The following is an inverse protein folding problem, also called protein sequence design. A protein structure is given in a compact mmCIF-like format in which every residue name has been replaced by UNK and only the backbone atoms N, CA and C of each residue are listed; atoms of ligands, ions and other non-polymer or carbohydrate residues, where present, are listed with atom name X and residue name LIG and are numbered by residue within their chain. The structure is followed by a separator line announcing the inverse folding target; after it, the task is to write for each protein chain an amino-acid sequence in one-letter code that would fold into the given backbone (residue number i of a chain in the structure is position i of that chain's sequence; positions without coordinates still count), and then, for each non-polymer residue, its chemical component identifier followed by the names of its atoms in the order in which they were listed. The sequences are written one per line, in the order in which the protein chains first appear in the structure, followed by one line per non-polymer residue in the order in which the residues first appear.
data_IF_561976917291
#
_entry.id   IF_561976917291
#
_cell.length_a   1.000
_cell.length_b   1.000
_cell.length_c   1.000
_cell.angle_alpha   90.00
_cell.angle_beta   90.00
_cell.angle_gamma   90.00
#
_symmetry.space_group_name_H-M   'P 1'
#
loop_
_entity.id
_entity.type
_entity.pdbx_description
1 polymer ?
#
# COMPACT_ATOMS: atom_id res chain seq x y z
N UNK A 1 -21.69 -0.56 27.60
CA UNK A 1 -21.34 0.29 26.22
C UNK A 1 -22.18 0.70 25.17
N UNK A 2 -22.53 1.59 25.30
CA UNK A 2 -23.33 2.08 24.36
C UNK A 2 -22.93 2.24 23.00
N UNK A 3 -23.72 1.52 22.28
CA UNK A 3 -22.99 1.71 20.57
C UNK A 3 -23.43 3.09 19.96
N UNK A 4 -22.46 4.07 19.71
CA UNK A 4 -22.62 5.45 19.48
C UNK A 4 -22.51 5.18 17.70
N UNK A 5 -23.67 5.14 17.35
CA UNK A 5 -24.03 4.98 16.10
C UNK A 5 -23.76 6.44 15.13
N UNK A 6 -23.25 6.79 14.14
CA UNK A 6 -23.64 8.14 13.65
C UNK A 6 -24.50 8.00 12.56
N UNK A 7 -26.01 8.30 12.98
CA UNK A 7 -26.68 8.70 12.16
C UNK A 7 -27.80 9.71 12.34
N UNK A 8 -27.57 10.61 12.09
CA UNK A 8 -28.21 12.00 11.87
C UNK A 8 -29.11 11.45 11.28
N UNK A 9 -30.54 11.94 12.35
CA UNK A 9 -31.81 11.72 12.35
C UNK A 9 -32.82 12.20 11.27
N UNK A 10 -32.91 11.21 9.88
CA UNK A 10 -33.97 11.41 9.05
C UNK A 10 -35.28 10.37 9.46
N UNK A 11 -36.23 11.17 9.91
CA UNK A 11 -37.36 10.36 10.37
C UNK A 11 -37.95 9.55 9.31
N UNK A 12 -37.10 8.89 8.18
CA UNK A 12 -37.55 8.01 7.11
C UNK A 12 -37.04 6.81 7.30
N UNK A 13 -35.58 6.23 7.78
CA UNK A 13 -35.02 5.01 8.05
C UNK A 13 -35.53 3.62 8.73
N UNK A 14 -36.69 3.03 8.21
CA UNK A 14 -36.99 2.03 8.39
C UNK A 14 -35.89 1.11 9.12
N UNK A 15 -35.61 0.40 10.51
CA UNK A 15 -35.07 -0.54 10.75
C UNK A 15 -34.57 -1.82 10.11
N UNK A 16 -33.41 -1.08 9.38
CA UNK A 16 -32.22 -2.07 8.62
C UNK A 16 -31.99 -2.45 9.57
N UNK A 17 -31.73 -4.35 9.17
CA UNK A 17 -31.08 -5.13 9.67
C UNK A 17 -29.49 -5.12 9.04
N UNK A 18 -28.68 -4.19 9.65
CA UNK A 18 -27.38 -4.01 9.78
C UNK A 18 -26.64 -5.34 9.77
N UNK A 19 -25.17 -5.96 8.99
CA UNK A 19 -25.21 -7.31 9.08
C UNK A 19 -24.69 -7.27 10.59
N UNK A 20 -24.89 -8.32 11.59
CA UNK A 20 -24.13 -8.19 13.02
C UNK A 20 -22.95 -8.96 12.51
N UNK A 21 -21.90 -8.18 12.63
CA UNK A 21 -20.51 -8.84 12.58
C UNK A 21 -19.87 -8.74 14.45
N UNK A 22 -19.04 -9.38 14.97
CA UNK A 22 -18.73 -9.93 16.27
C UNK A 22 -17.53 -9.26 16.49
N UNK A 23 -16.90 -9.07 15.73
CA UNK A 23 -14.99 -8.98 15.51
C UNK A 23 -14.45 -9.02 14.33
N UNK A 24 -13.16 -8.59 13.69
CA UNK A 24 -12.92 -8.16 13.31
C UNK A 24 -12.36 -9.57 12.20
N UNK A 25 -12.25 -10.68 12.61
CA UNK A 25 -12.13 -12.01 11.43
C UNK A 25 -13.25 -12.01 10.92
N UNK A 26 -14.67 -11.97 11.42
CA UNK A 26 -15.56 -11.64 10.52
C UNK A 26 -16.30 -10.76 10.07
N UNK A 27 -15.85 -9.80 9.95
CA UNK A 27 -15.42 -8.80 9.17
C UNK A 27 -14.47 -8.41 7.73
N UNK A 28 -13.12 -9.43 8.45
CA UNK A 28 -12.70 -9.47 7.06
C UNK A 28 -12.86 -10.59 6.36
N UNK A 29 -13.71 -11.81 6.46
CA UNK A 29 -14.68 -13.41 5.75
C UNK A 29 -15.54 -11.94 5.13
N UNK A 30 -16.43 -11.49 5.96
CA UNK A 30 -17.33 -11.22 5.21
C UNK A 30 -17.12 -10.21 3.99
N UNK A 31 -15.80 -9.05 3.99
CA UNK A 31 -15.04 -8.21 2.85
C UNK A 31 -14.36 -9.43 2.28
N UNK A 32 -14.45 -10.34 2.72
CA UNK A 32 -13.70 -11.46 1.13
C UNK A 32 -14.81 -11.72 0.03
N UNK A 33 -15.82 -12.27 1.20
CA UNK A 33 -17.33 -12.61 0.30
C UNK A 33 -17.86 -11.87 -0.36
N UNK A 34 -17.99 -10.43 0.14
CA UNK A 34 -18.25 -9.22 -0.66
C UNK A 34 -17.68 -9.16 -2.00
N UNK A 35 -16.10 -9.33 -2.15
CA UNK A 35 -14.79 -8.83 -3.43
C UNK A 35 -15.98 -10.25 -4.15
N UNK A 36 -16.31 -11.31 -3.76
CA UNK A 36 -15.88 -12.47 -4.67
C UNK A 36 -17.59 -12.19 -5.40
N UNK A 37 -18.79 -11.77 -4.53
CA UNK A 37 -20.03 -12.35 -4.42
C UNK A 37 -20.25 -10.49 -5.86
N UNK A 38 -20.01 -9.59 -5.56
CA UNK A 38 -19.73 -8.22 -6.27
C UNK A 38 -18.92 -8.27 -7.47
N UNK A 39 -18.02 -9.29 -7.75
CA UNK A 39 -16.91 -9.67 -8.51
C UNK A 39 -16.13 -8.21 -8.47
N UNK A 40 -15.86 -7.47 -7.56
CA UNK A 40 -14.99 -6.27 -7.21
C UNK A 40 -13.24 -6.30 -8.13
N UNK A 41 -13.01 -6.96 -8.32
CA UNK A 41 -11.64 -7.15 -8.89
C UNK A 41 -11.47 -6.93 -10.29
N UNK A 42 -12.89 -7.26 -10.91
CA UNK A 42 -13.31 -7.24 -12.49
C UNK A 42 -13.75 -5.60 -12.54
N UNK A 43 -14.51 -5.06 -11.88
CA UNK A 43 -15.17 -4.15 -12.13
C UNK A 43 -14.11 -2.86 -12.41
N UNK A 44 -14.52 -2.02 -13.30
CA UNK A 44 -13.71 -0.91 -13.99
C UNK A 44 -14.43 0.34 -13.93
N UNK A 45 -13.31 1.61 -13.45
CA UNK A 45 -13.64 2.86 -13.74
C UNK A 45 -12.85 3.60 -14.33
N UNK A 46 -13.45 4.27 -15.10
CA UNK A 46 -12.37 5.09 -15.86
C UNK A 46 -11.46 4.02 -16.75
N UNK A 47 -12.02 2.73 -17.56
CA UNK A 47 -11.26 1.98 -17.76
C UNK A 47 -10.64 0.96 -16.76
N UNK A 48 -10.18 1.11 -16.04
CA UNK A 48 -9.10 0.97 -14.94
C UNK A 48 -9.71 0.01 -14.01
N UNK A 49 -9.20 -1.02 -13.81
CA UNK A 49 -9.32 -2.17 -12.76
C UNK A 49 -8.94 -1.53 -11.22
N UNK A 50 -10.22 -0.85 -10.82
CA UNK A 50 -9.79 0.09 -9.49
C UNK A 50 -9.66 -0.28 -8.24
N UNK A 51 -10.67 -1.61 -8.05
CA UNK A 51 -10.46 -1.98 -6.39
C UNK A 51 -9.24 -2.44 -6.09
N UNK A 52 -8.38 -3.23 -6.98
CA UNK A 52 -7.06 -3.06 -6.36
C UNK A 52 -5.95 -2.14 -5.62
N UNK A 53 -6.97 -1.25 -5.76
CA UNK A 53 -5.99 0.22 -5.42
C UNK A 53 -6.58 1.08 -4.31
N UNK A 54 -7.93 0.65 -3.86
CA UNK A 54 -8.64 1.50 -2.86
C UNK A 54 -8.76 0.22 -1.78
N UNK A 55 -8.95 -0.69 -2.18
CA UNK A 55 -9.91 -1.85 -1.03
C UNK A 55 -9.45 -1.67 0.29
N UNK A 56 -8.06 -1.37 0.18
CA UNK A 56 -7.50 -1.66 1.54
C UNK A 56 -8.04 -0.22 2.51
N UNK A 57 -7.96 1.02 1.84
CA UNK A 57 -8.43 1.96 2.31
C UNK A 57 -10.43 1.87 3.00
N UNK A 58 -11.14 1.33 1.45
CA UNK A 58 -12.53 0.85 1.93
C UNK A 58 -12.57 -0.12 3.44
N UNK A 59 -11.43 -1.07 3.43
CA UNK A 59 -11.53 -1.87 4.59
C UNK A 59 -11.31 -1.44 5.89
N UNK A 60 -10.21 -0.49 5.69
CA UNK A 60 -9.49 0.30 7.10
C UNK A 60 -9.83 1.78 7.39
N UNK A 61 -10.41 2.49 6.27
CA UNK A 61 -10.74 3.61 6.90
C UNK A 61 -12.13 3.94 7.06
N UNK A 62 -13.08 3.07 6.04
CA UNK A 62 -14.38 2.97 6.36
C UNK A 62 -15.09 2.11 6.78
N UNK A 63 -14.93 0.69 6.62
CA UNK A 63 -15.66 -0.71 7.02
C UNK A 63 -15.47 -0.58 8.63
N UNK A 64 -13.99 -0.96 8.96
CA UNK A 64 -13.99 -1.32 10.65
C UNK A 64 -13.77 0.29 11.20
N UNK A 65 -14.47 1.54 10.97
CA UNK A 65 -14.82 2.54 11.62
C UNK A 65 -16.36 2.67 11.63
N UNK A 66 -17.21 2.13 10.68
CA UNK A 66 -18.60 2.07 10.83
C UNK A 66 -18.95 0.54 11.67
N UNK A 67 -17.80 -0.31 11.83
CA UNK A 67 -18.10 -1.35 12.29
C UNK A 67 -17.77 -1.45 13.88
N UNK A 68 -17.12 -0.03 14.25
CA UNK A 68 -16.89 0.17 15.90
C UNK A 68 -15.44 -0.07 16.04
N UNK A 69 -14.58 -1.05 14.95
CA UNK A 69 -13.52 -1.66 15.47
C UNK A 69 -12.27 -0.89 15.48
N UNK A 70 -12.21 0.53 14.66
CA UNK A 70 -11.16 1.29 15.09
C UNK A 70 -11.99 2.82 15.52
N UNK A 71 -11.05 3.83 16.19
CA UNK A 71 -12.04 5.04 16.11
C UNK A 71 -11.24 5.94 15.04
N UNK A 72 -11.83 6.45 14.63
CA UNK A 72 -11.24 7.69 14.09
C UNK A 72 -9.89 8.73 14.47
N UNK A 73 -10.15 8.75 15.67
CA UNK A 73 -8.89 9.61 16.87
C UNK A 73 -7.89 8.66 16.49
N UNK A 74 -7.85 7.30 16.65
CA UNK A 74 -6.51 6.32 16.20
C UNK A 74 -6.04 6.65 14.63
N UNK A 75 -7.07 6.98 13.75
CA UNK A 75 -6.30 7.00 12.47
C UNK A 75 -5.61 8.76 12.46
N UNK A 76 -6.18 9.35 13.33
CA UNK A 76 -5.24 10.74 13.00
C UNK A 76 -4.03 10.78 14.19
N UNK A 77 -4.12 9.86 15.23
CA UNK A 77 -2.93 9.84 15.80
C UNK A 77 -1.94 8.58 14.92
N UNK A 78 -2.01 8.37 14.28
CA UNK A 78 -1.05 7.47 13.50
C UNK A 78 -0.20 8.13 12.49
N UNK A 79 -0.66 9.58 12.40
CA UNK A 79 0.35 10.63 11.45
C UNK A 79 1.00 10.58 12.92
N UNK A 80 2.48 10.01 12.24
CA UNK A 80 4.03 10.30 13.18
C UNK A 80 3.93 11.37 13.18
N UNK A 81 4.53 11.35 14.37
CA UNK A 81 5.32 12.96 15.51
C UNK A 81 6.36 13.24 14.60
N UNK A 82 6.54 14.20 13.98
CA UNK A 82 7.53 14.87 13.21
C UNK A 82 8.50 15.37 14.52
N UNK A 83 9.65 14.27 14.24
CA UNK A 83 10.63 14.09 15.01
C UNK A 83 11.66 15.53 14.10
N UNK A 84 12.06 16.54 14.73
CA UNK A 84 12.77 17.68 14.71
C UNK A 84 14.09 17.18 13.48
N UNK A 85 14.08 16.49 12.56
CA UNK A 85 14.96 15.87 12.23
C UNK A 85 16.13 16.70 11.19
N UNK A 86 17.20 17.17 12.28
CA UNK A 86 18.49 18.16 11.74
C UNK A 86 18.78 17.55 9.78
N UNK A 87 18.77 18.61 9.32
CA UNK A 87 19.56 17.92 8.39
C UNK A 87 20.40 19.35 8.66
N UNK A 88 21.66 18.33 7.89
CA UNK A 88 23.01 19.19 7.72
C UNK A 88 23.09 19.28 6.34
N UNK A 89 23.37 20.56 5.62
CA UNK A 89 23.82 21.13 4.44
C UNK A 89 24.30 19.87 3.38
N UNK A 90 25.14 19.07 3.92
CA UNK A 90 26.15 17.80 3.40
C UNK A 90 24.68 17.15 2.88
N UNK A 91 23.94 16.06 3.61
CA UNK A 91 22.88 15.51 3.45
C UNK A 91 22.03 15.87 2.23
N UNK A 92 21.62 17.23 2.22
CA UNK A 92 20.96 18.01 1.26
C UNK A 92 21.67 17.49 -0.10
N UNK A 93 23.14 17.57 -0.15
CA UNK A 93 24.39 17.38 -1.26
C UNK A 93 23.97 16.61 -1.86
N UNK A 94 24.15 15.52 -0.92
CA UNK A 94 24.06 14.02 -1.06
C UNK A 94 22.83 13.44 -1.66
N UNK A 95 21.63 14.13 -1.40
CA UNK A 95 20.56 13.79 -1.80
C UNK A 95 20.30 14.32 -3.65
N UNK A 96 20.64 15.60 -3.50
CA UNK A 96 20.66 15.84 -4.82
C UNK A 96 21.86 15.64 -5.82
N UNK A 97 22.73 15.12 -5.52
CA UNK A 97 23.93 14.97 -6.30
C UNK A 97 24.49 13.37 -6.22
N UNK A 98 24.44 13.22 -5.04
CA UNK A 98 25.36 11.50 -4.80
C UNK A 98 23.91 10.52 -5.55
N UNK A 99 23.09 10.18 -4.65
CA UNK A 99 22.37 9.28 -4.50
C UNK A 99 20.99 9.53 -5.10
N UNK A 100 21.67 10.13 -6.06
CA UNK A 100 19.81 10.96 -7.18
C UNK A 100 19.06 9.99 -8.13
N UNK A 101 18.00 9.62 -7.89
CA UNK A 101 17.47 8.84 -8.71
C UNK A 101 17.82 8.59 -10.24
N UNK A 102 17.92 10.13 -10.79
CA UNK A 102 18.61 10.25 -12.00
C UNK A 102 19.73 9.49 -12.75
N UNK A 103 20.43 9.51 -11.53
CA UNK A 103 22.10 8.40 -12.01
C UNK A 103 21.98 7.70 -11.28
N UNK A 104 20.49 6.58 -11.38
CA UNK A 104 21.00 4.78 -11.22
C UNK A 104 21.15 4.39 -12.26
N UNK A 105 21.95 3.43 -12.08
CA UNK A 105 22.63 2.28 -13.26
C UNK A 105 22.04 0.77 -13.27
N UNK A 106 22.47 -0.20 -14.20
CA UNK A 106 22.60 -1.18 -13.85
C UNK A 106 22.24 -2.12 -12.09
N UNK A 107 21.24 -2.78 -11.71
CA UNK A 107 21.66 -3.53 -10.57
C UNK A 107 20.73 -4.79 -10.54
N UNK A 108 21.29 -5.68 -10.10
CA UNK A 108 20.39 -7.12 -9.90
C UNK A 108 19.01 -7.17 -9.12
N UNK A 109 19.12 -6.57 -8.06
CA UNK A 109 18.10 -6.06 -7.27
C UNK A 109 17.89 -4.16 -6.94
N UNK A 110 16.32 -4.30 -6.60
CA UNK A 110 16.14 -3.49 -6.48
C UNK A 110 15.33 -3.55 -4.39
N UNK A 111 15.65 -2.68 -3.79
CA UNK A 111 14.93 -2.53 -2.41
C UNK A 111 14.15 -1.41 -2.03
N UNK A 112 12.96 -1.44 -2.26
CA UNK A 112 11.89 0.01 -1.66
C UNK A 112 12.04 -0.49 -0.53
N UNK A 113 12.59 0.85 0.41
CA UNK A 113 12.86 0.94 1.78
C UNK A 113 10.94 0.96 1.92
N UNK A 114 10.87 0.91 3.46
CA UNK A 114 9.68 1.20 4.67
C UNK A 114 9.43 2.70 5.13
N UNK A 115 8.29 3.10 5.22
CA UNK A 115 8.45 4.22 6.23
C UNK A 115 8.91 4.13 7.59
N UNK A 116 9.23 3.03 8.53
CA UNK A 116 9.74 2.50 9.37
C UNK A 116 11.30 2.37 9.63
N UNK A 117 11.69 3.64 9.76
CA UNK A 117 12.79 4.33 10.00
C UNK A 117 13.10 4.32 11.39
N UNK A 118 14.43 3.77 12.08
CA UNK A 118 15.06 3.52 13.25
C UNK A 118 16.37 4.59 13.57
N UNK A 119 16.62 5.64 14.18
CA UNK A 119 17.96 6.44 14.90
C UNK A 119 18.62 5.37 15.20
N UNK A 120 19.95 5.33 14.85
CA UNK A 120 20.98 4.38 14.84
C UNK A 120 21.98 5.12 16.29
N UNK A 121 22.61 4.39 17.02
CA UNK A 121 23.67 5.56 18.33
C UNK A 121 24.61 6.51 17.04
N UNK A 122 24.76 7.12 15.77
CA UNK A 122 25.33 7.93 15.38
C UNK A 122 24.55 8.81 14.74
N UNK A 123 23.44 8.80 15.28
CA UNK A 123 22.41 9.76 14.43
C UNK A 123 22.11 9.79 12.48
N UNK A 124 22.15 8.27 12.56
CA UNK A 124 21.65 7.98 11.05
C UNK A 124 20.86 7.03 10.94
N UNK A 125 19.78 6.73 9.91
CA UNK A 125 18.68 5.92 10.03
C UNK A 125 19.21 5.08 8.96
N UNK A 126 18.13 3.70 9.65
CA UNK A 126 18.26 3.14 8.80
C UNK A 126 16.61 2.00 9.05
N UNK A 127 16.41 1.39 7.79
CA UNK A 127 15.05 1.00 7.96
C UNK A 127 15.27 -0.41 8.44
N UNK A 128 14.24 -0.75 9.27
CA UNK A 128 13.66 -2.33 9.79
C UNK A 128 13.84 -3.38 9.45
N UNK A 129 13.19 -3.11 8.09
CA UNK A 129 13.06 -4.37 7.26
C UNK A 129 14.38 -4.87 6.41
N UNK A 130 15.22 -3.39 5.79
CA UNK A 130 15.98 -3.91 4.82
C UNK A 130 17.22 -3.84 4.67
N UNK A 131 17.71 -2.79 6.00
CA UNK A 131 19.16 -2.71 6.56
C UNK A 131 19.54 -3.48 6.56
N UNK A 132 19.32 -4.97 7.19
CA UNK A 132 19.75 -6.15 7.61
C UNK A 132 20.27 -6.82 5.77
N UNK A 133 18.84 -6.52 5.24
CA UNK A 133 19.31 -7.31 3.40
C UNK A 133 20.51 -6.78 3.07
N UNK A 134 20.45 -4.87 3.21
CA UNK A 134 21.53 -4.59 2.31
C UNK A 134 22.80 -4.93 2.93
N UNK A 135 23.00 -5.12 4.12
CA UNK A 135 24.64 -5.46 4.64
C UNK A 135 24.87 -6.85 3.84
N UNK A 136 23.53 -7.90 4.24
CA UNK A 136 23.77 -9.39 3.79
C UNK A 136 24.42 -9.73 2.04
N UNK A 137 23.08 -9.13 1.57
CA UNK A 137 23.28 -9.08 0.02
C UNK A 137 24.52 -9.06 -0.98
N UNK A 138 24.85 -9.77 -1.37
CA UNK A 138 25.95 -9.79 -2.17
C UNK A 138 25.80 -9.61 -3.73
N UNK A 139 24.78 -9.46 -4.00
CA UNK A 139 24.06 -8.80 -5.27
C UNK A 139 24.42 -7.50 -5.59
N UNK A 140 24.75 -7.19 -6.70
CA UNK A 140 24.51 -5.84 -6.95
C UNK A 140 23.21 -4.57 -6.47
N UNK A 141 22.86 -4.05 -5.74
CA UNK A 141 21.71 -3.92 -5.80
C UNK A 141 21.31 -2.19 -5.33
N UNK A 142 19.97 -1.68 -5.34
CA UNK A 142 19.67 -0.15 -4.74
C UNK A 142 18.74 -0.75 -3.36
N UNK A 143 19.11 0.15 -2.80
CA UNK A 143 18.42 0.84 -1.62
C UNK A 143 17.71 2.10 -1.78
N UNK A 144 15.87 2.15 -2.65
CA UNK A 144 15.14 3.29 -2.57
C UNK A 144 14.64 3.69 -1.66
N UNK A 145 15.10 4.96 -0.72
CA UNK A 145 13.91 5.59 -0.27
C UNK A 145 13.19 6.34 -1.12
N UNK A 146 12.36 5.95 -1.03
CA UNK A 146 10.79 5.97 -1.70
C UNK A 146 10.11 6.88 -0.75
N UNK A 147 9.89 6.76 0.43
CA UNK A 147 9.01 7.28 1.42
C UNK A 147 8.58 9.25 1.52
N UNK A 148 8.14 9.79 1.10
CA UNK A 148 7.55 11.22 1.52
C UNK A 148 8.90 11.74 0.64
N UNK A 149 8.53 13.22 1.35
CA UNK A 149 9.74 14.28 0.64
C UNK A 149 10.30 14.66 1.65
N UNK A 150 10.64 13.63 2.71
CA UNK A 150 11.70 13.90 3.86
C UNK A 150 13.08 12.75 3.74
N UNK A 151 14.07 13.54 3.53
CA UNK A 151 15.51 12.97 3.43
C UNK A 151 15.99 12.36 4.72
N UNK A 152 15.83 10.77 4.77
CA UNK A 152 16.32 10.33 6.11
C UNK A 152 18.05 9.99 6.01
N UNK A 153 18.94 10.90 6.24
CA UNK A 153 20.51 10.67 6.37
C UNK A 153 20.92 8.83 6.83
N UNK A 154 21.17 8.26 5.87
CA UNK A 154 21.76 6.56 6.00
C UNK A 154 23.06 6.21 5.76
N UNK A 155 23.75 5.69 6.22
CA UNK A 155 25.30 4.83 6.17
C UNK A 155 25.03 4.13 4.65
N UNK A 156 24.03 3.81 4.44
CA UNK A 156 24.11 2.75 2.78
C UNK A 156 24.85 3.16 1.46
N UNK A 157 26.28 2.70 1.08
CA UNK A 157 26.71 3.43 -0.38
C UNK A 157 25.80 2.36 -1.12
N UNK A 158 24.27 2.01 -1.38
CA UNK A 158 23.47 1.63 -2.27
C UNK A 158 22.04 2.56 -2.26
N UNK A 159 22.63 3.48 -1.57
CA UNK A 159 21.25 4.28 -1.39
C UNK A 159 20.46 5.35 -1.90
N UNK A 160 19.51 5.39 -2.71
CA UNK A 160 18.92 6.33 -3.86
C UNK A 160 17.91 7.01 -3.46
N UNK A 161 17.58 8.27 -3.47
CA UNK A 161 16.50 9.28 -3.05
C UNK A 161 15.32 9.26 -4.14
N UNK A 162 14.73 8.17 -3.99
CA UNK A 162 13.61 7.58 -4.89
C UNK A 162 12.25 8.63 -4.78
N UNK A 163 12.25 10.30 -4.92
CA UNK A 163 11.62 10.92 -4.93
C UNK A 163 10.77 10.79 -6.37
N UNK A 164 9.34 10.90 -5.82
CA UNK A 164 8.29 11.04 -7.25
C UNK A 164 7.74 12.14 -7.38
N UNK A 165 7.47 13.44 -6.24
CA UNK A 165 7.26 14.64 -6.91
C UNK A 165 8.45 15.37 -7.09
N UNK A 166 9.69 15.19 -7.34
CA UNK A 166 11.14 15.78 -8.14
C UNK A 166 11.07 14.98 -8.57
N UNK A 167 10.82 13.72 -9.27
CA UNK A 167 10.30 13.32 -10.93
C UNK A 167 9.71 14.02 -11.52
N UNK A 168 8.22 14.13 -10.71
CA UNK A 168 7.66 15.08 -11.49
C UNK A 168 8.11 16.40 -11.98
N UNK A 169 8.97 17.09 -11.17
CA UNK A 169 9.17 18.29 -11.68
C UNK A 169 10.43 18.48 -12.64
N UNK A 170 11.28 17.20 -12.75
CA UNK A 170 12.67 17.46 -13.76
C UNK A 170 11.95 17.06 -14.77
N UNK A 171 10.68 16.01 -14.64
CA UNK A 171 10.44 15.34 -16.23
C UNK A 171 9.02 16.36 -16.50
N UNK A 172 9.32 17.74 -15.98
CA UNK A 172 7.60 18.74 -16.27
C UNK A 172 6.49 17.63 -16.89
N UNK A 173 6.21 16.29 -16.19
CA UNK A 173 5.14 16.09 -15.65
C UNK A 173 3.56 17.03 -15.22
N UNK A 174 2.72 17.18 -16.48
CA UNK A 174 1.50 17.46 -15.83
C UNK A 174 0.58 16.40 -14.56
N UNK A 175 -0.20 17.04 -13.77
CA UNK A 175 -1.15 16.31 -13.64
C UNK A 175 -2.52 15.61 -14.45
N UNK A 176 -2.53 14.50 -14.73
CA UNK A 176 -3.55 13.92 -15.30
C UNK A 176 -4.79 14.52 -14.33
N UNK A 177 -6.04 14.26 -14.90
CA UNK A 177 -7.12 14.59 -14.28
C UNK A 177 -8.03 13.37 -14.71
N UNK A 178 -8.26 12.37 -14.10
CA UNK A 178 -9.15 10.93 -14.59
C UNK A 178 -10.57 11.93 -14.18
N UNK A 179 -11.25 11.88 -15.26
CA UNK A 179 -12.58 12.27 -14.41
C UNK A 179 -13.21 10.88 -14.06
N UNK A 180 -13.74 10.64 -12.83
CA UNK A 180 -14.21 9.72 -12.53
C UNK A 180 -15.90 10.25 -12.22
N UNK A 181 -16.95 9.77 -13.11
CA UNK A 181 -18.37 9.71 -12.98
C UNK A 181 -18.88 9.70 -11.57
N UNK A 182 -19.44 10.33 -10.65
CA UNK A 182 -20.46 10.53 -9.72
C UNK A 182 -21.08 8.97 -10.02
N UNK A 183 -22.20 8.90 -11.07
CA UNK A 183 -22.60 7.23 -11.59
C UNK A 183 -21.88 6.14 -11.54
N UNK A 184 -20.71 6.10 -12.32
CA UNK A 184 -19.78 5.23 -12.18
C UNK A 184 -19.35 4.81 -10.39
N UNK A 185 -19.21 5.53 -9.90
CA UNK A 185 -18.74 5.66 -8.41
C UNK A 185 -20.00 5.55 -7.40
N UNK A 186 -20.56 5.64 -7.89
CA UNK A 186 -22.28 5.31 -7.11
C UNK A 186 -22.64 3.80 -7.34
N UNK A 187 -22.43 3.92 -8.39
CA UNK A 187 -23.11 2.06 -8.80
C UNK A 187 -22.04 0.88 -8.86
N UNK A 188 -20.61 1.73 -8.80
CA UNK A 188 -19.60 0.18 -8.61
C UNK A 188 -18.77 0.47 -7.08
N UNK A 189 -19.11 1.27 -6.42
CA UNK A 189 -18.61 1.77 -5.44
C UNK A 189 -19.40 1.24 -4.23
N UNK A 190 -20.34 2.15 -4.06
CA UNK A 190 -21.34 2.28 -2.86
C UNK A 190 -22.51 1.62 -2.59
N UNK A 191 -23.06 1.64 -3.53
CA UNK A 191 -24.11 1.22 -3.89
C UNK A 191 -23.90 -0.66 -3.59
N UNK A 192 -23.12 -0.95 -4.24
CA UNK A 192 -22.24 -2.43 -3.82
C UNK A 192 -22.35 -2.47 -2.29
N UNK A 193 -21.80 -1.55 -1.54
CA UNK A 193 -21.03 -2.05 -0.04
C UNK A 193 -22.48 -1.69 0.83
N UNK A 194 -23.17 -0.91 0.25
CA UNK A 194 -24.28 -0.42 1.47
C UNK A 194 -25.35 -2.00 1.00
N UNK A 195 -25.57 -2.46 0.00
CA UNK A 195 -26.76 -3.26 -0.55
C UNK A 195 -25.90 -5.04 0.19
N UNK A 196 -24.60 -4.84 0.21
CA UNK A 196 -23.98 -6.02 0.82
C UNK A 196 -24.27 -5.98 2.72
N UNK A 197 -23.84 -5.00 3.18
CA UNK A 197 -23.47 -4.89 4.56
C UNK A 197 -24.79 -4.41 4.91
N UNK A 198 -26.10 -4.02 4.20
CA UNK A 198 -27.12 -3.06 4.94
C UNK A 198 -26.93 -2.25 5.41
N UNK A 199 -25.91 -1.17 4.93
CA UNK A 199 -25.79 0.05 5.89
C UNK A 199 -25.49 1.48 5.18
N UNK A 200 -25.83 2.54 5.62
CA UNK A 200 -26.00 3.87 4.54
C UNK A 200 -24.24 4.41 5.23
N UNK A 201 -24.10 4.80 4.23
CA UNK A 201 -22.63 5.84 3.87
C UNK A 201 -22.88 6.91 3.47
N UNK A 202 -22.82 7.83 4.66
CA UNK A 202 -23.20 9.10 4.71
C UNK A 202 -22.38 10.13 3.80
N UNK A 203 -22.89 11.19 3.15
CA UNK A 203 -22.45 12.31 2.08
C UNK A 203 -21.05 12.58 2.46
N UNK A 204 -20.41 12.83 3.39
CA UNK A 204 -18.62 13.53 3.80
C UNK A 204 -18.18 11.94 3.20
N UNK A 205 -18.30 10.99 4.23
CA UNK A 205 -17.75 9.83 3.53
C UNK A 205 -17.79 9.10 2.39
N UNK A 206 -18.65 9.39 1.37
CA UNK A 206 -19.19 9.05 -0.16
C UNK A 206 -17.90 10.08 -0.50
N UNK A 207 -17.70 11.54 0.01
CA UNK A 207 -16.95 13.06 -0.91
C UNK A 207 -15.44 11.99 -1.00
N UNK A 208 -15.13 11.64 0.42
CA UNK A 208 -13.95 11.02 1.02
C UNK A 208 -13.45 10.17 -0.06
N UNK A 209 -14.14 9.11 -0.03
CA UNK A 209 -13.81 7.68 -0.64
C UNK A 209 -13.82 8.31 -2.63
N UNK A 210 -14.70 9.27 -2.74
CA UNK A 210 -14.39 9.63 -4.43
C UNK A 210 -13.06 10.57 -4.08
N UNK A 211 -13.24 10.99 -3.47
CA UNK A 211 -11.87 12.70 -3.55
C UNK A 211 -10.11 11.28 -3.92
N UNK A 212 -10.27 10.29 -2.71
CA UNK A 212 -9.08 9.27 -2.84
C UNK A 212 -8.63 8.36 -3.72
N UNK A 213 -10.34 7.95 -4.17
CA UNK A 213 -10.11 7.23 -5.72
C UNK A 213 -10.36 7.85 -6.92
N UNK A 214 -10.60 9.31 -7.17
CA UNK A 214 -10.30 10.10 -8.17
C UNK A 214 -8.48 10.37 -7.89
N UNK A 215 -8.14 11.11 -7.12
CA UNK A 215 -6.74 10.86 -6.51
C UNK A 215 -5.47 9.82 -7.22
N UNK A 216 -6.15 8.98 -6.69
CA UNK A 216 -5.24 7.57 -6.97
C UNK A 216 -5.43 6.87 -8.50
N UNK A 217 -6.74 7.14 -8.93
CA UNK A 217 -6.99 6.84 -10.42
C UNK A 217 -5.76 8.15 -10.83
N UNK A 218 -5.74 9.51 -10.57
CA UNK A 218 -5.14 9.79 -12.02
C UNK A 218 -3.19 9.75 -11.50
N UNK A 219 -2.99 9.93 -10.07
CA UNK A 219 -1.55 9.54 -9.78
C UNK A 219 -1.36 8.55 -10.27
N UNK A 220 -2.18 7.26 -10.39
CA UNK A 220 -1.82 5.78 -10.91
C UNK A 220 -1.16 6.06 -12.55
N UNK A 221 -1.22 6.65 -13.26
CA UNK A 221 -0.20 7.28 -14.52
C UNK A 221 0.85 7.57 -14.33
N UNK A 222 1.05 8.66 -13.55
CA UNK A 222 2.39 9.20 -13.30
C UNK A 222 3.01 8.56 -12.94
N UNK A 223 3.04 7.70 -11.55
CA UNK A 223 3.67 6.50 -11.26
C UNK A 223 4.13 5.94 -11.85
N UNK A 224 3.16 5.34 -12.44
CA UNK A 224 3.51 3.49 -13.54
C UNK A 224 4.71 4.35 -14.77
N UNK A 225 4.78 6.02 -14.81
CA UNK A 225 5.90 6.31 -16.05
C UNK A 225 7.01 6.57 -15.33
N UNK A 226 6.73 7.05 -13.81
CA UNK A 226 7.63 7.55 -12.79
C UNK A 226 8.46 5.78 -12.58
N UNK A 227 8.25 4.40 -12.20
CA UNK A 227 8.72 2.98 -12.41
C UNK A 227 8.99 2.44 -13.17
N UNK A 228 8.58 3.10 -14.65
CA UNK A 228 8.93 2.60 -15.74
C UNK A 228 10.38 2.69 -15.86
N UNK A 229 10.79 4.88 -15.69
CA UNK A 229 11.93 5.24 -15.78
C UNK A 229 12.91 4.48 -15.14
N UNK A 230 12.94 4.03 -13.76
CA UNK A 230 13.46 3.47 -12.56
C UNK A 230 13.79 2.05 -13.33
N UNK A 231 12.67 1.54 -13.82
CA UNK A 231 12.49 0.05 -14.39
C UNK A 231 14.03 -0.20 -15.68
N UNK A 232 13.83 0.44 -16.11
CA UNK A 232 14.14 0.50 -17.38
C UNK A 232 15.69 1.31 -17.49
N UNK A 233 16.24 2.40 -16.65
CA UNK A 233 17.31 2.27 -16.07
C UNK A 233 18.12 1.11 -15.12
N UNK A 234 18.03 0.73 -14.08
CA UNK A 234 18.38 -0.41 -13.14
C UNK A 234 18.17 -1.33 -14.06
N UNK A 235 17.02 -2.23 -14.88
CA UNK A 235 16.69 -3.44 -15.26
C UNK A 235 16.90 -4.42 -14.15
N UNK A 236 16.35 -4.78 -13.23
CA UNK A 236 16.30 -5.49 -11.72
C UNK A 236 16.06 -6.98 -12.48
N UNK A 237 16.76 -7.81 -11.62
CA UNK A 237 16.40 -9.13 -12.09
C UNK A 237 14.73 -9.60 -11.27
N UNK A 238 15.41 -8.64 -9.50
CA UNK A 238 13.82 -9.27 -8.92
C UNK A 238 13.73 -7.65 -7.88
N UNK A 239 12.73 -7.39 -7.63
CA UNK A 239 12.62 -6.28 -6.74
C UNK A 239 11.93 -6.37 -5.45
N UNK A 240 11.95 -6.12 -4.22
CA UNK A 240 11.82 -6.02 -2.91
C UNK A 240 11.27 -5.03 -2.52
N UNK A 241 9.73 -5.15 -1.96
CA UNK A 241 9.13 -4.10 -0.89
C UNK A 241 8.74 -4.79 0.39
N UNK A 242 8.10 -3.65 1.14
CA UNK A 242 7.96 -3.47 2.43
C UNK A 242 6.97 -2.94 2.27
N UNK A 243 5.59 -4.09 2.59
CA UNK A 243 3.99 -4.14 2.43
C UNK A 243 3.82 -3.80 0.81
N UNK A 244 2.47 -3.58 0.75
CA UNK A 244 0.85 -3.04 -0.20
C UNK A 244 0.97 -2.32 -0.51
N UNK A 245 1.51 -1.44 -0.18
CA UNK A 245 0.34 0.02 -0.62
C UNK A 245 0.36 0.48 -1.71
N UNK A 246 -0.45 1.56 -1.85
CA UNK A 246 -0.87 1.99 -3.38
C UNK A 246 -0.09 2.46 -4.25
N UNK A 247 1.28 3.01 -4.07
CA UNK A 247 2.16 3.32 -4.87
C UNK A 247 3.31 2.10 -4.86
N UNK A 248 2.85 0.85 -3.90
CA UNK A 248 4.07 -0.43 -4.57
C UNK A 248 3.21 -1.18 -5.39
N UNK A 249 1.25 -1.15 -5.07
CA UNK A 249 0.36 -1.85 -6.11
C UNK A 249 1.18 -1.34 -7.51
N UNK A 250 1.18 0.45 -7.94
CA UNK A 250 1.29 0.48 -8.94
C UNK A 250 2.77 -0.60 -9.44
N UNK A 251 3.56 -0.11 -8.69
CA UNK A 251 4.59 -1.23 -8.91
C UNK A 251 4.63 -2.36 -9.76
N UNK A 252 4.18 -3.14 -8.66
CA UNK A 252 3.69 -4.81 -9.01
C UNK A 252 2.95 -4.38 -10.68
N UNK A 253 2.39 -3.73 -10.90
CA UNK A 253 1.79 -3.61 -11.95
C UNK A 253 2.54 -3.17 -13.21
N UNK A 254 3.59 -2.47 -12.98
CA UNK A 254 4.52 -2.16 -14.28
C UNK A 254 5.49 -2.75 -13.92
N UNK A 255 6.26 -3.96 -13.29
CA UNK A 255 7.06 -4.85 -12.88
C UNK A 255 6.75 -6.18 -13.64
N UNK A 256 5.08 -5.88 -13.55
CA UNK A 256 4.86 -7.29 -13.94
C UNK A 256 4.39 -7.30 -15.75
N UNK A 257 4.18 -6.26 -16.25
CA UNK A 257 4.36 -6.04 -17.37
C UNK A 257 5.89 -6.12 -18.16
N UNK A 258 7.07 -6.05 -17.28
CA UNK A 258 8.52 -6.25 -18.01
C UNK A 258 8.55 -7.88 -17.21
N UNK A 259 7.95 -8.39 -16.81
CA UNK A 259 8.33 -10.02 -16.61
C UNK A 259 9.18 -10.24 -15.24
N UNK A 260 9.32 -8.88 -14.29
CA UNK A 260 10.76 -8.43 -12.93
C UNK A 260 9.74 -8.81 -11.85
N UNK A 261 10.23 -10.28 -10.94
CA UNK A 261 9.30 -10.09 -10.08
C UNK A 261 9.12 -9.57 -9.24
N UNK A 262 8.07 -9.54 -8.24
CA UNK A 262 8.32 -8.33 -7.39
C UNK A 262 7.63 -9.32 -6.10
N UNK A 263 8.49 -9.41 -4.90
CA UNK A 263 8.59 -10.37 -3.69
C UNK A 263 8.41 -8.93 -2.65
N UNK A 264 7.33 -8.85 -1.69
CA UNK A 264 7.17 -8.13 -0.49
C UNK A 264 7.51 -8.85 0.58
N UNK A 265 8.13 -8.25 1.85
CA UNK A 265 8.58 -8.68 3.14
C UNK A 265 7.83 -8.23 4.23
N UNK A 266 7.47 -9.64 4.51
CA UNK A 266 6.82 -9.23 5.63
C UNK A 266 6.98 -7.86 6.72
N UNK A 267 5.67 -7.19 7.43
CA UNK A 267 6.52 -5.58 8.24
C UNK A 267 5.60 -5.94 9.37
N UNK A 268 4.88 -6.96 9.70
CA UNK A 268 3.42 -7.04 10.52
C UNK A 268 3.42 -8.86 10.54
N UNK A 269 2.77 -8.80 11.86
CA UNK A 269 2.07 -10.04 11.74
C UNK A 269 0.99 -9.85 10.94
N UNK A 270 0.89 -11.22 10.01
CA UNK A 270 -0.30 -11.57 9.40
C UNK A 270 -1.39 -12.31 9.71
N UNK A 271 -2.20 -12.01 10.05
CA UNK A 271 -3.27 -12.55 10.59
C UNK A 271 -4.55 -12.06 9.71
N UNK A 272 -5.29 -13.08 9.79
CA UNK A 272 -6.82 -13.76 8.55
C UNK A 272 -7.42 -12.33 8.55
N UNK A 273 -7.29 -11.48 10.14
CA UNK A 273 -7.87 -10.15 9.43
C UNK A 273 -7.87 -8.86 8.72
N UNK A 274 -6.58 -9.46 7.95
CA UNK A 274 -5.65 -7.95 7.33
C UNK A 274 -6.03 -8.62 5.74
N UNK A 275 -7.08 -7.98 4.94
CA UNK A 275 -7.22 -8.14 3.85
C UNK A 275 -6.15 -7.93 2.77
N UNK A 276 -5.11 -7.09 2.96
CA UNK A 276 -4.26 -6.81 2.23
C UNK A 276 -3.16 -8.11 1.52
N UNK A 277 -3.34 -9.18 2.38
CA UNK A 277 -2.43 -10.18 2.16
C UNK A 277 -3.64 -11.36 2.21
N UNK A 278 -4.76 -11.42 2.67
CA UNK A 278 -6.15 -12.38 2.87
C UNK A 278 -6.96 -12.66 1.69
N UNK A 279 -7.80 -12.97 1.58
CA UNK A 279 -8.70 -13.38 0.71
C UNK A 279 -9.65 -14.95 0.53
N UNK A 280 -10.53 -15.14 0.23
CA UNK A 280 -11.30 -16.49 0.45
C UNK A 280 -10.71 -17.02 -1.10
N UNK A 281 -10.61 -16.71 -1.61
CA UNK A 281 -10.51 -17.27 -3.38
C UNK A 281 -8.70 -16.52 -3.83
N UNK A 282 -8.49 -17.31 -4.92
CA UNK A 282 -7.13 -16.80 -5.29
C UNK A 282 -7.71 -15.98 -6.32
N UNK A 283 -7.02 -14.34 -6.19
CA UNK A 283 -7.66 -13.40 -7.42
C UNK A 283 -6.30 -13.53 -8.38
N UNK A 284 -6.01 -13.60 -9.41
CA UNK A 284 -5.06 -12.69 -10.31
C UNK A 284 -5.28 -11.56 -10.64
N UNK A 285 -4.59 -10.73 -9.72
CA UNK A 285 -4.39 -9.04 -9.69
C UNK A 285 -2.92 -9.16 -10.10
N UNK A 286 -3.17 -7.92 -11.12
CA UNK A 286 -1.81 -7.36 -11.70
C UNK A 286 -1.33 -6.57 -10.95
N UNK A 287 -1.69 -5.82 -9.94
CA UNK A 287 -0.76 -4.69 -8.89
C UNK A 287 -1.00 -5.78 -7.27
N UNK A 288 -0.49 -6.98 -7.58
CA UNK A 288 0.27 -7.75 -6.38
C UNK A 288 1.46 -8.22 -6.69
N UNK A 289 2.23 -8.17 -5.92
CA UNK A 289 3.72 -8.73 -5.80
C UNK A 289 3.70 -10.58 -5.79
N UNK A 290 4.37 -11.16 -6.44
CA UNK A 290 4.43 -12.21 -7.25
C UNK A 290 5.15 -13.48 -5.81
N UNK A 291 5.39 -12.67 -4.76
CA UNK A 291 5.97 -13.51 -3.72
C UNK A 291 6.11 -12.99 -2.09
N UNK A 292 5.15 -13.55 -1.69
CA UNK A 292 5.31 -13.28 -0.20
C UNK A 292 6.68 -13.94 0.66
N UNK A 293 7.65 -13.28 1.26
CA UNK A 293 8.21 -13.94 2.42
C UNK A 293 7.36 -12.87 4.07
N UNK A 294 7.22 -14.29 4.38
CA UNK A 294 6.91 -14.49 5.96
C UNK A 294 7.89 -15.03 6.88
N UNK A 295 7.95 -14.26 8.59
CA UNK A 295 8.78 -14.60 9.31
C UNK A 295 8.66 -16.23 9.59
N UNK A 296 7.66 -17.20 9.61
CA UNK A 296 7.40 -17.97 10.19
C UNK A 296 6.77 -18.93 9.22
N UNK A 297 6.89 -20.29 9.20
CA UNK A 297 5.85 -21.27 8.55
C UNK A 297 4.75 -21.39 9.33
N UNK A 298 4.68 -20.62 10.51
CA UNK A 298 3.22 -20.84 11.57
C UNK A 298 2.41 -19.38 10.40
N UNK A 299 3.17 -18.09 10.25
CA UNK A 299 1.87 -17.28 9.43
C UNK A 299 1.83 -17.61 8.00
N UNK A 300 2.56 -18.60 7.52
CA UNK A 300 2.15 -19.18 5.83
C UNK A 300 1.38 -20.12 6.10
N UNK A 301 0.99 -20.97 7.66
CA UNK A 301 0.09 -21.81 7.84
C UNK A 301 -1.35 -21.29 8.01
N UNK A 302 -1.65 -20.24 8.42
CA UNK A 302 -2.27 -19.13 8.94
C UNK A 302 -3.10 -17.77 8.04
N UNK A 303 -2.15 -17.76 7.09
CA UNK A 303 -2.61 -16.96 5.99
C UNK A 303 -3.57 -17.11 4.96
N UNK A 304 -4.36 -16.79 4.66
CA UNK A 304 -5.46 -17.30 3.27
C UNK A 304 -4.81 -16.28 2.38
N UNK A 305 -3.68 -16.60 1.34
CA UNK A 305 -2.97 -15.56 0.63
C UNK A 305 -3.46 -15.53 -0.49
N UNK A 306 -4.32 -13.94 -0.72
CA UNK A 306 -4.42 -13.75 -2.51
C UNK A 306 -3.30 -14.67 -3.63
N UNK A 307 -1.97 -14.70 -2.98
CA UNK A 307 -0.96 -15.53 -3.96
C UNK A 307 -1.02 -16.96 -3.70
N UNK A 308 -0.72 -18.35 -4.81
CA UNK A 308 -0.58 -19.53 -4.27
C UNK A 308 0.56 -19.81 -3.17
N UNK A 309 0.01 -20.95 -2.45
CA UNK A 309 0.51 -21.25 -0.88
C UNK A 309 1.85 -21.62 -1.37
N UNK A 310 2.23 -21.92 -2.80
CA UNK A 310 3.66 -22.08 -3.20
C UNK A 310 4.95 -21.32 -3.22
N UNK A 311 4.04 -19.79 -3.55
CA UNK A 311 4.79 -18.57 -3.37
C UNK A 311 4.88 -17.33 -2.37
N UNK A 312 4.55 -18.11 -1.59
CA UNK A 312 4.36 -17.53 0.41
C UNK A 312 6.04 -18.81 0.74
N UNK A 313 6.57 -17.51 1.18
CA UNK A 313 8.20 -18.41 1.77
C UNK A 313 8.60 -17.93 2.95
N UNK A 314 8.77 -19.12 4.07
CA UNK A 314 9.27 -18.45 5.06
C UNK A 314 10.82 -18.32 5.61
N UNK A 315 10.99 -17.13 5.26
CA UNK A 315 12.85 -16.95 5.85
C UNK A 315 13.26 -16.15 7.22
N UNK A 316 12.57 -16.22 8.16
CA UNK A 316 12.68 -15.80 9.34
C UNK A 316 12.32 -14.06 9.43
N UNK A 317 12.94 -13.96 10.74
CA UNK A 317 13.11 -12.57 11.17
C UNK A 317 13.90 -12.03 11.18
N UNK A 318 14.40 -10.86 10.02
CA UNK A 318 15.73 -10.23 9.84
C UNK A 318 16.45 -10.02 11.25
N UNK A 319 15.94 -9.74 11.94
CA UNK A 319 16.89 -8.96 13.11
C UNK A 319 17.04 -10.62 14.63
N UNK A 320 16.31 -10.87 14.53
CA UNK A 320 16.31 -12.00 15.33
C UNK A 320 17.63 -13.28 14.62
N UNK A 321 18.54 -13.22 13.86
CA UNK A 321 19.95 -13.92 13.52
C UNK A 321 20.99 -12.80 13.59
#
# INVERSE_FOLDING_TARGET
MEKIYFVESDERCGVFDVLKLKDLSELAESFSQFELEYRMFDKKIAGVKFWQYIRGDIYDSHLRVVYGFFSEDCLKKMIYKEDETVYKLWDVVKEKVLYNQFFIGRRDVLIFESVRKVIDGNYKYRDVYTDIIDKKLKQSHYLLDFVGDKVFPQTSPNLVYAKFEQFKKVMRIKDEDVKVSEDEFESKVIRPIENYYNIHIDSNHRRQIFAKLQKRLSDRKNLARYYNYILEKSRPKVILIVGVRFEMAVLCAVAKKKNIPVVVLQHGTITTTEPTYNSKEKVNICAYPDYIFVFSKLEKKRGKFLIPFSKVIPVGYPELD
#
